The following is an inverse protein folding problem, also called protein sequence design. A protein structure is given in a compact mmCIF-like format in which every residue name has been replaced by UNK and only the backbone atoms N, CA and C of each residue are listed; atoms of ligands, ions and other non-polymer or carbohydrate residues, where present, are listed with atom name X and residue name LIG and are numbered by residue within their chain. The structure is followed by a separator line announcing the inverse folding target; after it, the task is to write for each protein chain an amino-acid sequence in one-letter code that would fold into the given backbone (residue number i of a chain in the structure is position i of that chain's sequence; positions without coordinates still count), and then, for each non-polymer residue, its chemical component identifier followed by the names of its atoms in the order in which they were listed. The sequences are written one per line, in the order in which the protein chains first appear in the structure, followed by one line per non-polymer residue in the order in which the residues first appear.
data_IF_822071615417
#
_entry.id   IF_822071615417
#
_cell.length_a   1.000
_cell.length_b   1.000
_cell.length_c   1.000
_cell.angle_alpha   90.00
_cell.angle_beta   90.00
_cell.angle_gamma   90.00
#
_symmetry.space_group_name_H-M   'P 1'
#
loop_
_entity.id
_entity.type
_entity.pdbx_description
1 polymer ?
#
# COMPACT_ATOMS: atom_id res chain seq x y z
N UNK A 1 -2.47 -0.40 -14.85
CA UNK A 1 -0.91 -0.97 -14.54
C UNK A 1 -0.98 -0.31 -13.04
N UNK A 2 -0.10 -0.53 -12.48
CA UNK A 2 0.28 -0.66 -10.48
C UNK A 2 1.68 -0.15 -10.41
N UNK A 3 1.54 0.29 -9.32
CA UNK A 3 2.46 0.63 -9.35
C UNK A 3 3.04 0.52 -7.83
N UNK A 4 4.50 0.55 -7.15
CA UNK A 4 5.27 0.36 -6.00
C UNK A 4 6.65 1.43 -5.52
N UNK A 5 6.44 2.28 -5.01
CA UNK A 5 7.20 3.73 -4.54
C UNK A 5 7.67 3.50 -3.32
N UNK A 6 8.43 4.36 -2.77
CA UNK A 6 8.73 5.14 -1.71
C UNK A 6 7.47 6.19 -1.77
N UNK A 7 7.13 6.91 -0.50
CA UNK A 7 6.47 7.77 -0.21
C UNK A 7 6.40 7.87 1.01
N UNK A 8 6.14 9.62 1.31
CA UNK A 8 5.49 10.24 2.70
C UNK A 8 4.15 9.38 2.92
N UNK A 9 4.45 9.05 4.03
CA UNK A 9 2.92 8.36 4.76
C UNK A 9 2.65 8.72 6.28
N UNK A 10 2.45 10.11 6.58
CA UNK A 10 2.27 10.99 7.94
C UNK A 10 0.68 10.00 8.23
N UNK A 11 0.45 10.33 9.33
CA UNK A 11 -0.52 9.58 10.14
C UNK A 11 -2.06 10.22 9.40
N UNK A 12 -2.32 11.13 8.86
CA UNK A 12 -3.19 12.37 8.33
C UNK A 12 -3.16 11.96 6.75
N UNK A 13 -2.40 10.65 6.08
CA UNK A 13 -2.33 9.92 4.88
C UNK A 13 -3.74 8.84 4.09
N UNK A 14 -4.61 9.03 5.75
CA UNK A 14 -5.51 8.39 5.54
C UNK A 14 -6.84 9.24 5.46
N UNK A 15 -8.02 8.98 4.63
CA UNK A 15 -8.61 9.34 4.21
C UNK A 15 -10.35 9.19 3.44
N UNK A 16 -10.97 10.04 2.93
CA UNK A 16 -11.59 9.78 1.87
C UNK A 16 -11.08 10.84 0.80
N UNK A 17 -11.12 9.96 -0.42
CA UNK A 17 -10.71 10.38 -1.59
C UNK A 17 -12.06 10.46 -2.62
N UNK A 18 -11.67 11.29 -4.12
CA UNK A 18 -12.44 11.13 -5.06
C UNK A 18 -13.25 12.65 -5.34
N UNK A 19 -13.11 13.18 -6.88
CA UNK A 19 -13.76 14.41 -7.04
C UNK A 19 -14.41 14.85 -7.49
N UNK A 20 -15.31 15.80 -6.88
CA UNK A 20 -16.90 16.23 -7.22
C UNK A 20 -16.81 15.71 -8.78
N UNK A 21 -17.91 15.05 -9.53
CA UNK A 21 -18.27 15.10 -10.80
C UNK A 21 -17.95 13.21 -11.02
N UNK A 22 -16.60 12.47 -10.52
CA UNK A 22 -16.09 11.45 -10.35
C UNK A 22 -16.92 10.39 -9.31
N UNK A 23 -17.54 9.05 -9.69
CA UNK A 23 -18.37 8.39 -9.45
C UNK A 23 -17.55 7.50 -8.41
N UNK A 24 -16.50 8.45 -7.80
CA UNK A 24 -15.35 7.54 -7.12
C UNK A 24 -15.41 8.04 -5.25
N UNK A 25 -16.37 6.53 -4.52
CA UNK A 25 -16.34 6.77 -3.35
C UNK A 25 -15.73 5.91 -2.64
N UNK A 26 -13.92 6.85 -2.37
CA UNK A 26 -13.00 5.94 -1.66
C UNK A 26 -13.09 6.28 -0.87
N UNK A 27 -12.02 5.25 0.11
CA UNK A 27 -11.88 5.22 1.72
C UNK A 27 -10.22 4.23 1.35
N UNK A 28 -8.95 5.22 1.52
CA UNK A 28 -7.71 5.15 1.89
C UNK A 28 -7.24 4.61 3.32
N UNK A 29 -6.79 3.83 3.49
CA UNK A 29 -6.43 3.00 4.71
C UNK A 29 -5.16 2.74 4.48
N UNK A 30 -4.83 3.44 6.06
CA UNK A 30 -3.27 3.49 5.95
C UNK A 30 -2.97 2.26 7.56
N UNK A 31 -2.06 1.37 7.06
CA UNK A 31 -2.37 -0.09 7.56
C UNK A 31 -0.92 -0.11 7.52
N UNK A 32 -0.02 -1.19 8.88
CA UNK A 32 1.30 -1.58 8.70
C UNK A 32 0.79 -2.65 8.09
N UNK A 33 2.41 -3.32 7.62
CA UNK A 33 2.78 -3.80 6.84
C UNK A 33 2.10 -5.17 6.61
N UNK A 34 2.03 -5.95 8.52
CA UNK A 34 1.76 -7.14 8.51
C UNK A 34 0.25 -7.63 8.59
N UNK A 35 -0.59 -5.94 9.37
CA UNK A 35 -1.94 -6.22 8.82
C UNK A 35 -2.32 -6.02 7.48
N UNK A 36 -1.63 -5.93 6.40
CA UNK A 36 -1.43 -5.96 5.43
C UNK A 36 -1.54 -7.32 4.85
N UNK A 37 -0.54 -7.79 5.43
CA UNK A 37 -0.59 -9.31 5.07
C UNK A 37 -1.56 -10.35 5.81
N UNK A 38 -2.10 -10.24 6.55
CA UNK A 38 -2.68 -10.94 7.33
C UNK A 38 -4.59 -11.04 7.08
N UNK A 39 -4.08 -9.40 5.74
CA UNK A 39 -5.92 -9.18 5.14
C UNK A 39 -5.53 -9.99 3.47
N UNK A 40 -4.54 -10.32 3.33
CA UNK A 40 -4.35 -11.48 2.13
C UNK A 40 -3.76 -12.53 2.41
N UNK A 41 -3.63 -13.32 3.45
CA UNK A 41 -4.04 -14.42 4.55
C UNK A 41 -5.26 -15.02 4.37
N UNK A 42 -6.03 -14.08 4.76
CA UNK A 42 -7.86 -14.48 5.11
C UNK A 42 -8.30 -14.24 3.86
N UNK A 43 -7.76 -13.73 2.72
CA UNK A 43 -8.42 -13.24 1.34
C UNK A 43 -9.39 -12.05 1.75
N UNK A 44 -8.98 -11.59 2.73
CA UNK A 44 -10.07 -9.72 2.81
C UNK A 44 -9.25 -9.16 1.57
N UNK A 45 -7.75 -9.14 1.38
CA UNK A 45 -7.19 -8.51 -0.28
C UNK A 45 -7.13 -9.38 -1.38
N UNK A 46 -8.60 -9.31 -2.05
CA UNK A 46 -9.09 -10.51 -3.17
C UNK A 46 -8.87 -10.15 -4.80
N UNK A 47 -8.34 -8.68 -4.95
CA UNK A 47 -8.72 -7.55 -6.26
C UNK A 47 -6.90 -8.42 -6.69
N UNK A 48 -6.70 -8.91 -8.10
CA UNK A 48 -5.20 -8.64 -8.13
C UNK A 48 -4.28 -7.72 -8.19
N UNK A 49 -4.82 -6.96 -8.89
CA UNK A 49 -3.56 -5.66 -8.48
C UNK A 49 -2.51 -5.87 -6.98
N UNK A 50 -3.75 -5.31 -5.95
CA UNK A 50 -3.11 -5.44 -5.06
C UNK A 50 -2.38 -6.53 -4.41
N UNK A 51 -3.01 -7.92 -4.70
CA UNK A 51 -2.03 -9.00 -4.17
C UNK A 51 -0.78 -8.97 -4.93
N UNK A 52 -0.66 -8.70 -6.09
CA UNK A 52 0.79 -8.60 -6.86
C UNK A 52 1.71 -7.94 -5.88
N UNK A 53 1.05 -6.47 -5.87
CA UNK A 53 1.96 -5.41 -5.06
C UNK A 53 2.17 -6.19 -3.74
N UNK A 54 1.32 -6.70 -2.81
CA UNK A 54 1.80 -7.56 -1.80
C UNK A 54 2.73 -8.24 -1.51
N UNK A 55 2.84 -9.50 -2.48
CA UNK A 55 3.92 -9.85 -2.96
C UNK A 55 4.82 -9.38 -3.22
N UNK A 56 4.95 -8.47 -4.12
CA UNK A 56 6.03 -7.63 -4.59
C UNK A 56 7.24 -6.91 -3.90
N UNK A 57 6.05 -6.16 -2.49
CA UNK A 57 6.45 -5.67 -1.45
C UNK A 57 7.30 -5.93 -0.65
N UNK A 58 6.26 -7.72 -0.45
CA UNK A 58 7.14 -8.46 0.69
C UNK A 58 8.32 -9.13 0.39
N UNK A 59 8.56 -9.58 -0.95
CA UNK A 59 10.00 -9.96 -1.40
C UNK A 59 11.19 -9.47 -1.31
N UNK A 60 10.75 -7.32 -1.30
CA UNK A 60 11.68 -6.87 -1.61
C UNK A 60 11.70 -5.62 -0.54
N UNK A 61 10.82 -5.24 0.57
CA UNK A 61 10.43 -4.53 1.87
C UNK A 61 11.90 -4.61 2.63
N UNK A 62 13.05 -5.36 2.67
CA UNK A 62 13.87 -5.42 3.77
C UNK A 62 14.97 -4.42 2.54
N UNK A 63 15.18 -5.19 1.76
CA UNK A 63 15.86 -4.30 0.45
C UNK A 63 15.77 -2.83 0.12
N UNK A 64 14.60 -2.37 0.26
CA UNK A 64 13.96 -1.17 -0.13
C UNK A 64 14.31 -0.21 1.43
N UNK A 65 14.31 -1.13 2.50
CA UNK A 65 14.64 -0.25 3.63
C UNK A 65 15.65 0.07 3.93
N UNK A 66 16.89 -1.12 3.47
CA UNK A 66 18.13 -0.89 3.51
C UNK A 66 18.48 0.18 2.70
N UNK A 67 17.87 0.17 1.57
CA UNK A 67 18.63 1.39 0.60
C UNK A 67 17.96 2.92 0.87
N UNK A 68 16.80 2.49 1.60
CA UNK A 68 16.50 4.12 1.83
C UNK A 68 17.27 4.35 3.21
N UNK A 69 17.90 3.83 3.71
CA UNK A 69 18.19 4.36 5.00
C UNK A 69 19.89 4.93 4.56
N UNK A 70 20.15 3.89 3.44
CA UNK A 70 21.99 4.09 2.91
C UNK A 70 21.95 5.21 2.07
N UNK A 71 20.40 6.21 1.68
CA UNK A 71 20.20 7.28 0.95
C UNK A 71 20.84 8.34 1.76
N UNK A 72 21.97 9.44 1.53
CA UNK A 72 22.51 10.78 2.72
C UNK A 72 20.44 11.79 2.16
#
# INVERSE_FOLDING_TARGET
YTYLALADLPDDAAGLGGVEGEAEDIRAHLVDFDTLMTLVDSGEVNNAPLLVLAMALARRRDDIRRRHRAMP
#
